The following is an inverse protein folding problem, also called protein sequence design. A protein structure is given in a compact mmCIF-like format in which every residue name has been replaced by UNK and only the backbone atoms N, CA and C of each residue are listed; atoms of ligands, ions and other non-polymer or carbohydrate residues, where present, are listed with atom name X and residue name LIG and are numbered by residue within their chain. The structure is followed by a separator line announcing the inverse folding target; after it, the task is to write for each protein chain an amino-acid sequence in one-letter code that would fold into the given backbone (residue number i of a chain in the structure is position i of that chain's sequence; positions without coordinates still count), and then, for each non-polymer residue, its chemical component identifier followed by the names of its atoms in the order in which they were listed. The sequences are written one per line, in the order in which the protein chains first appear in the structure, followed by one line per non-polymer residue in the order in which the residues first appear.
data_IF_721292619990
#
_entry.id   IF_721292619990
#
_cell.length_a   1.000
_cell.length_b   1.000
_cell.length_c   1.000
_cell.angle_alpha   90.00
_cell.angle_beta   90.00
_cell.angle_gamma   90.00
#
_symmetry.space_group_name_H-M   'P 1'
#
loop_
_entity.id
_entity.type
_entity.pdbx_description
1 polymer ?
#
# COMPACT_ATOMS: atom_id res chain seq x y z
N UNK A 1 47.68 -3.42 -16.08
CA UNK A 1 48.78 -3.48 -16.15
C UNK A 1 49.00 -4.83 -15.53
N UNK A 2 49.04 -5.14 -14.51
CA UNK A 2 49.38 -6.50 -13.42
C UNK A 2 48.28 -7.83 -13.96
N UNK A 3 46.98 -7.50 -14.55
CA UNK A 3 46.39 -8.44 -15.10
C UNK A 3 46.89 -8.86 -16.71
N UNK A 4 46.97 -7.94 -17.02
CA UNK A 4 47.00 -8.15 -18.51
C UNK A 4 48.47 -8.95 -18.90
N UNK A 5 49.41 -8.62 -17.56
CA UNK A 5 50.98 -9.25 -17.87
C UNK A 5 50.43 -11.17 -17.21
N UNK A 6 49.32 -11.40 -16.51
CA UNK A 6 49.30 -12.47 -16.26
C UNK A 6 48.34 -13.42 -17.14
N UNK A 7 48.12 -12.80 -18.66
CA UNK A 7 47.43 -12.87 -19.73
C UNK A 7 45.92 -13.35 -19.30
N UNK A 8 44.90 -12.38 -18.92
CA UNK A 8 44.09 -12.00 -18.59
C UNK A 8 43.21 -11.28 -20.09
N UNK A 9 42.11 -12.72 -20.78
CA UNK A 9 41.86 -11.72 -22.04
C UNK A 9 41.03 -10.59 -21.64
N UNK A 10 40.83 -9.79 -20.55
CA UNK A 10 39.76 -8.53 -20.49
C UNK A 10 40.58 -8.14 -19.02
N UNK A 11 40.85 -6.67 -19.21
CA UNK A 11 40.54 -5.73 -17.80
C UNK A 11 40.12 -5.27 -17.80
N UNK A 12 38.89 -5.04 -16.88
CA UNK A 12 38.29 -3.86 -17.20
C UNK A 12 39.26 -2.41 -16.07
N UNK A 13 38.58 -1.31 -16.72
CA UNK A 13 39.65 -0.16 -16.45
C UNK A 13 38.61 0.59 -15.48
N UNK A 14 37.57 0.16 -15.20
CA UNK A 14 36.70 0.75 -13.89
C UNK A 14 35.40 0.13 -14.13
N UNK A 15 34.56 -0.57 -12.66
CA UNK A 15 33.32 -0.68 -12.57
C UNK A 15 32.48 0.09 -12.46
N UNK A 16 32.64 1.24 -12.45
CA UNK A 16 31.70 2.65 -13.05
C UNK A 16 30.92 2.31 -14.46
N UNK A 17 31.76 1.85 -14.91
CA UNK A 17 31.15 1.36 -16.39
C UNK A 17 31.68 0.51 -16.92
N UNK A 18 30.35 -0.60 -17.27
CA UNK A 18 30.31 -2.09 -17.37
C UNK A 18 30.34 -2.43 -19.04
N UNK A 19 30.38 -1.30 -19.31
CA UNK A 19 29.49 -1.51 -21.02
C UNK A 19 31.46 -2.49 -21.62
N UNK A 20 32.37 -1.71 -21.13
CA UNK A 20 33.27 -2.64 -22.19
C UNK A 20 33.58 -4.37 -21.52
N UNK A 21 32.76 -4.34 -20.25
CA UNK A 21 33.07 -6.01 -19.65
C UNK A 21 31.84 -7.02 -20.22
N UNK A 22 30.46 -6.12 -20.68
CA UNK A 22 29.31 -6.70 -21.68
C UNK A 22 29.88 -7.17 -22.77
N UNK A 23 30.56 -5.85 -23.39
CA UNK A 23 30.96 -5.85 -24.93
C UNK A 23 31.70 -7.20 -25.06
N UNK A 24 32.77 -7.35 -23.93
CA UNK A 24 34.02 -7.90 -23.97
C UNK A 24 33.18 -9.76 -23.80
N UNK A 25 32.21 -9.87 -23.41
CA UNK A 25 31.01 -11.13 -22.93
C UNK A 25 30.44 -11.16 -24.17
N UNK A 26 30.26 -10.72 -24.79
CA UNK A 26 29.07 -10.66 -26.24
C UNK A 26 27.92 -10.27 -25.58
N UNK A 27 27.23 -9.61 -24.69
CA UNK A 27 26.10 -9.18 -24.04
C UNK A 27 25.85 -7.92 -25.01
N UNK A 28 25.01 -7.79 -25.92
CA UNK A 28 24.41 -6.83 -25.86
C UNK A 28 23.65 -5.89 -25.38
N UNK A 29 24.42 -4.71 -24.96
CA UNK A 29 24.11 -3.64 -23.97
C UNK A 29 23.31 -2.27 -24.42
N UNK A 30 22.44 -2.59 -25.97
CA UNK A 30 20.97 -1.92 -26.10
C UNK A 30 20.43 -2.85 -25.40
N UNK A 31 19.61 -2.37 -24.66
CA UNK A 31 18.28 -2.73 -24.24
C UNK A 31 17.62 -3.05 -24.99
N UNK A 32 17.23 -4.99 -24.97
CA UNK A 32 16.54 -5.23 -25.94
C UNK A 32 15.09 -4.90 -25.89
N UNK A 33 14.72 -3.72 -25.02
CA UNK A 33 13.49 -3.81 -25.07
C UNK A 33 13.30 -2.01 -25.09
N UNK A 34 12.65 -1.65 -26.23
CA UNK A 34 12.36 -0.57 -26.53
C UNK A 34 10.86 -0.42 -25.56
N UNK A 35 10.79 0.30 -24.83
CA UNK A 35 9.82 0.43 -24.16
C UNK A 35 8.68 1.81 -24.95
N UNK A 36 9.86 2.96 -25.80
CA UNK A 36 8.47 3.24 -26.81
C UNK A 36 7.71 2.51 -27.74
N UNK A 37 7.95 1.23 -28.06
CA UNK A 37 7.24 0.47 -28.31
C UNK A 37 6.14 -0.41 -27.99
N UNK A 38 6.01 -0.58 -26.64
CA UNK A 38 4.91 -1.01 -25.48
C UNK A 38 3.79 -0.44 -26.51
N UNK A 39 2.90 -1.72 -26.57
CA UNK A 39 1.08 -1.04 -27.08
C UNK A 39 0.32 -1.09 -26.08
N UNK A 40 -0.19 -0.35 -25.78
CA UNK A 40 -1.12 0.40 -24.43
C UNK A 40 -2.71 -0.28 -25.29
N UNK A 41 -3.80 -0.14 -24.67
CA UNK A 41 -4.99 -0.29 -24.79
C UNK A 41 -6.10 0.55 -24.24
N UNK A 42 -6.86 0.94 -25.01
CA UNK A 42 -8.33 1.44 -23.83
C UNK A 42 -8.87 0.69 -22.73
N UNK A 43 -8.78 1.16 -21.97
CA UNK A 43 -9.12 0.37 -20.30
C UNK A 43 -10.65 0.25 -20.52
N UNK A 44 -11.51 1.38 -21.53
CA UNK A 44 -12.96 1.06 -21.75
C UNK A 44 -13.41 -0.66 -22.18
N UNK A 45 -12.34 -0.85 -22.43
CA UNK A 45 -12.66 -2.56 -23.54
C UNK A 45 -12.26 -3.42 -22.79
N UNK A 46 -11.75 -3.19 -21.31
CA UNK A 46 -11.21 -4.36 -20.39
C UNK A 46 -12.76 -4.53 -20.01
N UNK A 47 -12.65 -6.44 -19.55
CA UNK A 47 -13.96 -6.66 -18.59
C UNK A 47 -13.39 -6.75 -17.52
N UNK A 48 -14.30 -5.63 -16.18
CA UNK A 48 -13.62 -5.87 -14.59
C UNK A 48 -14.12 -6.81 -14.19
N UNK A 49 -13.61 -7.11 -12.77
CA UNK A 49 -13.91 -8.43 -12.00
C UNK A 49 -14.51 -7.54 -10.70
N UNK A 50 -14.66 -6.31 -10.65
CA UNK A 50 -14.51 -5.48 -9.44
C UNK A 50 -15.12 -4.58 -9.86
N UNK A 51 -16.62 -3.79 -9.81
CA UNK A 51 -17.23 -2.82 -9.93
C UNK A 51 -17.75 -1.94 -8.71
N UNK A 52 -18.14 -0.39 -8.81
CA UNK A 52 -18.58 0.13 -7.96
C UNK A 52 -20.11 0.10 -7.35
N UNK A 53 -20.65 -0.87 -8.11
CA UNK A 53 -21.79 -1.71 -7.96
C UNK A 53 -22.06 -2.55 -7.03
N UNK A 54 -20.66 -2.96 -6.65
CA UNK A 54 -20.33 -4.45 -5.62
C UNK A 54 -20.37 -3.64 -4.48
N UNK A 55 -20.23 -2.45 -4.23
CA UNK A 55 -19.34 -2.30 -3.25
C UNK A 55 -20.53 -1.96 -1.60
N UNK A 56 -19.61 -2.44 0.00
CA UNK A 56 -20.29 -2.35 0.56
C UNK A 56 -20.66 -1.11 1.33
N UNK A 57 -21.97 -0.96 1.87
CA UNK A 57 -22.48 0.13 2.16
C UNK A 57 -22.86 0.20 3.97
N UNK A 58 -21.85 0.92 4.15
CA UNK A 58 -21.60 1.24 5.96
C UNK A 58 -23.13 1.20 6.29
N UNK A 59 -24.00 0.71 7.64
CA UNK A 59 -25.13 0.68 8.10
C UNK A 59 -26.23 0.47 7.05
N UNK A 60 -26.21 -0.28 6.24
CA UNK A 60 -27.20 -0.52 4.80
C UNK A 60 -27.06 -1.80 4.86
N UNK A 61 -25.74 -2.40 4.38
CA UNK A 61 -25.56 -3.84 4.05
C UNK A 61 -25.29 -4.33 5.23
N UNK A 62 -25.64 -5.80 5.46
CA UNK A 62 -25.79 -6.82 6.19
C UNK A 62 -24.44 -6.76 6.90
N UNK A 63 -23.68 -7.02 8.00
CA UNK A 63 -22.06 -7.27 8.54
C UNK A 63 -22.28 -8.49 8.54
N UNK A 64 -21.62 -9.02 7.99
CA UNK A 64 -21.21 -10.60 8.71
C UNK A 64 -20.78 -10.93 9.79
N UNK A 65 -21.23 -11.93 10.32
CA UNK A 65 -20.69 -12.61 11.82
C UNK A 65 -19.55 -12.77 11.76
N UNK A 66 -18.54 -12.49 12.47
CA UNK A 66 -17.44 -12.60 12.84
C UNK A 66 -16.77 -12.14 14.02
N UNK A 67 -15.90 -12.57 14.90
CA UNK A 67 -15.80 -12.76 16.15
C UNK A 67 -14.25 -13.44 16.28
N UNK A 68 -13.24 -12.95 17.11
CA UNK A 68 -11.72 -13.41 17.87
C UNK A 68 -11.46 -12.53 19.11
N UNK A 69 -10.72 -13.82 19.49
CA UNK A 69 -10.30 -13.33 20.42
C UNK A 69 -9.41 -12.03 20.79
N UNK A 70 -9.89 -11.28 21.66
CA UNK A 70 -9.18 -9.67 21.77
C UNK A 70 -9.42 -8.81 21.01
N UNK A 71 -10.63 -8.38 19.85
CA UNK A 71 -11.00 -7.96 19.24
C UNK A 71 -11.60 -6.73 19.81
N UNK A 72 -12.98 -7.23 20.63
CA UNK A 72 -13.29 -5.87 21.52
C UNK A 72 -12.58 -5.02 22.37
N UNK A 73 -11.35 -5.60 22.61
CA UNK A 73 -10.33 -4.83 23.16
C UNK A 73 -9.68 -4.21 22.37
N UNK A 74 -8.95 -5.04 20.98
CA UNK A 74 -8.99 -3.89 19.86
C UNK A 74 -9.74 -2.47 19.83
N UNK A 75 -11.07 -2.63 19.71
CA UNK A 75 -12.18 -1.64 19.06
C UNK A 75 -11.78 -0.71 20.16
N UNK A 76 -12.13 -1.32 21.34
CA UNK A 76 -12.20 0.30 22.63
C UNK A 76 -10.64 0.63 23.02
N UNK A 77 -9.40 0.02 22.84
CA UNK A 77 -8.02 0.72 21.70
C UNK A 77 -8.23 1.51 21.09
N UNK A 78 -8.88 1.46 19.90
CA UNK A 78 -9.02 2.37 18.87
C UNK A 78 -9.98 2.91 18.96
N UNK A 79 -10.73 3.26 19.73
CA UNK A 79 -11.66 4.72 19.88
C UNK A 79 -11.01 5.07 21.51
N UNK A 80 -10.83 4.88 22.39
CA UNK A 80 -9.64 5.33 23.09
C UNK A 80 -8.37 6.28 22.65
N UNK A 81 -7.81 5.63 21.88
CA UNK A 81 -6.64 6.67 20.92
C UNK A 81 -7.75 7.67 20.17
N UNK A 82 -8.22 7.60 19.60
CA UNK A 82 -9.54 8.18 19.01
C UNK A 82 -10.32 9.80 19.85
N UNK A 83 -10.46 9.40 21.55
CA UNK A 83 -10.94 10.24 22.24
C UNK A 83 -9.36 11.32 22.56
N UNK A 84 -8.35 10.06 22.87
CA UNK A 84 -7.24 10.95 23.38
C UNK A 84 -6.19 11.46 21.97
N UNK A 85 -6.90 12.31 21.13
CA UNK A 85 -6.53 12.74 19.72
C UNK A 85 -5.42 11.71 18.87
N UNK A 86 -4.99 10.98 19.52
CA UNK A 86 -3.70 9.49 19.05
C UNK A 86 -4.49 9.35 17.85
N UNK A 87 -3.38 9.10 16.86
CA UNK A 87 -3.30 8.35 15.29
C UNK A 87 -3.75 7.27 15.40
N UNK A 88 -4.44 6.70 14.56
CA UNK A 88 -5.02 5.86 13.76
C UNK A 88 -4.51 5.00 12.77
N UNK A 89 -3.81 4.70 12.70
CA UNK A 89 -2.84 4.49 10.88
C UNK A 89 -3.64 2.97 10.50
N UNK A 90 -3.94 3.75 9.44
CA UNK A 90 -5.15 1.93 8.48
C UNK A 90 -3.78 1.57 7.11
N UNK A 91 -2.91 0.81 7.30
CA UNK A 91 -2.15 0.37 6.72
C UNK A 91 -3.02 -1.19 5.95
N UNK A 92 -3.08 -1.25 4.54
CA UNK A 92 -3.79 -2.17 3.29
C UNK A 92 -2.94 -2.79 2.48
N UNK A 93 -3.22 -4.08 1.92
CA UNK A 93 -2.37 -4.77 0.73
C UNK A 93 -4.65 -4.17 -0.16
N UNK A 94 -3.97 -4.45 -1.30
CA UNK A 94 -4.79 -3.88 -2.71
C UNK A 94 -5.97 -4.85 -2.44
N UNK A 95 -6.27 -6.19 -1.97
CA UNK A 95 -7.74 -6.85 -1.08
C UNK A 95 -8.41 -5.85 -0.76
N UNK A 96 -8.23 -5.13 0.00
CA UNK A 96 -9.29 -4.28 0.50
C UNK A 96 -10.49 -3.06 0.14
N UNK A 97 -9.87 -2.91 -1.11
CA UNK A 97 -9.96 -2.07 -2.07
C UNK A 97 -11.11 -3.22 -3.39
N UNK A 98 -10.21 -4.54 -3.63
CA UNK A 98 -10.94 -5.54 -4.34
C UNK A 98 -12.02 -6.17 -3.88
N UNK A 99 -12.36 -6.24 -2.14
CA UNK A 99 -13.31 -6.99 -1.55
C UNK A 99 -14.34 -5.76 -1.61
N UNK A 100 -14.32 -4.65 -2.19
CA UNK A 100 -15.03 -3.32 -2.04
C UNK A 100 -15.95 -3.24 -0.95
N UNK A 101 -14.59 -2.95 -0.13
CA UNK A 101 -14.87 -1.97 1.27
C UNK A 101 -14.41 -0.51 1.37
N UNK A 102 -14.01 0.02 0.46
CA UNK A 102 -14.03 1.63 0.33
C UNK A 102 -14.85 2.13 0.91
N UNK A 103 -16.00 2.42 0.87
CA UNK A 103 -17.20 2.84 1.61
C UNK A 103 -17.08 3.12 3.11
N UNK A 104 -16.30 1.94 4.00
CA UNK A 104 -15.94 1.61 5.10
C UNK A 104 -14.65 2.46 5.85
N UNK A 105 -13.66 2.68 4.83
CA UNK A 105 -12.47 3.30 4.90
C UNK A 105 -13.33 4.63 4.71
N UNK A 106 -13.86 5.36 3.92
CA UNK A 106 -14.36 6.79 3.31
C UNK A 106 -14.76 7.01 4.99
N UNK A 107 -16.12 6.42 5.34
CA UNK A 107 -16.90 6.68 6.68
C UNK A 107 -15.91 6.40 7.64
N UNK A 108 -14.91 5.96 7.54
CA UNK A 108 -13.87 6.12 9.24
C UNK A 108 -12.96 7.29 9.39
N UNK A 109 -12.73 7.41 7.54
CA UNK A 109 -11.85 8.63 7.53
C UNK A 109 -13.40 9.89 7.74
N UNK A 110 -13.78 10.40 7.35
CA UNK A 110 -14.99 11.53 7.88
C UNK A 110 -15.02 11.58 9.22
N UNK A 111 -15.51 10.06 9.94
CA UNK A 111 -16.18 10.20 11.43
C UNK A 111 -14.49 10.21 12.13
N UNK A 112 -13.30 10.77 11.27
CA UNK A 112 -12.02 11.45 12.11
C UNK A 112 -11.14 9.98 12.62
N UNK A 113 -11.66 8.72 12.63
CA UNK A 113 -11.69 7.48 13.33
C UNK A 113 -10.13 7.53 12.43
N UNK A 114 -10.24 6.94 11.01
CA UNK A 114 -8.89 6.54 10.24
C UNK A 114 -7.84 8.48 10.14
N UNK A 115 -6.79 8.29 10.65
CA UNK A 115 -6.06 9.78 10.40
C UNK A 115 -4.87 9.71 9.78
N UNK A 116 -4.63 8.34 9.42
CA UNK A 116 -3.68 8.19 8.40
C UNK A 116 -3.56 6.81 7.63
N UNK A 117 -3.76 7.25 5.98
CA UNK A 117 -4.20 5.62 5.33
C UNK A 117 -2.47 5.00 4.86
N UNK A 118 -2.48 4.17 4.70
CA UNK A 118 -1.11 3.80 4.03
C UNK A 118 -1.02 2.51 3.32
N UNK A 119 -0.95 2.50 1.79
CA UNK A 119 -0.74 0.94 0.73
C UNK A 119 0.13 1.15 0.10
N UNK A 120 0.15 -0.05 -0.60
CA UNK A 120 1.43 -0.26 -1.87
C UNK A 120 0.50 0.35 -3.31
N UNK A 121 1.23 0.03 -4.06
CA UNK A 121 1.26 0.59 -5.47
C UNK A 121 -0.27 0.07 -6.04
N UNK A 122 -0.59 -1.39 -6.47
CA UNK A 122 -1.71 -2.08 -6.31
C UNK A 122 -3.10 -1.06 -5.78
N UNK A 123 -2.85 -0.99 -4.18
CA UNK A 123 -4.01 -0.52 -3.60
C UNK A 123 -4.57 1.04 -4.26
N UNK A 124 -3.73 2.05 -4.89
CA UNK A 124 -3.75 3.29 -5.59
C UNK A 124 -4.42 3.28 -6.68
N UNK A 125 -3.55 2.08 -7.98
CA UNK A 125 -3.99 1.69 -8.86
C UNK A 125 -5.39 1.15 -8.90
N UNK A 126 -5.68 0.15 -8.27
CA UNK A 126 -7.54 0.04 -7.93
C UNK A 126 -8.48 0.95 -7.73
N UNK A 127 -7.68 1.79 -6.45
CA UNK A 127 -8.81 2.86 -6.09
C UNK A 127 -9.02 3.91 -7.17
N UNK A 128 -7.83 4.10 -8.41
CA UNK A 128 -7.54 5.01 -9.16
C UNK A 128 -8.60 4.71 -10.23
N UNK A 129 -8.38 3.33 -10.91
CA UNK A 129 -9.44 3.12 -11.80
C UNK A 129 -10.77 2.75 -10.71
N UNK A 130 -11.27 2.78 -9.87
CA UNK A 130 -12.83 2.72 -9.93
C UNK A 130 -13.37 4.29 -9.67
N UNK A 131 -12.32 5.35 -9.13
CA UNK A 131 -12.54 6.58 -9.43
C UNK A 131 -13.22 6.84 -10.79
N UNK A 132 -12.51 6.40 -12.22
CA UNK A 132 -12.67 7.09 -13.43
C UNK A 132 -13.48 5.87 -14.30
N UNK A 133 -13.37 4.72 -13.90
CA UNK A 133 -13.71 3.43 -14.88
C UNK A 133 -15.33 3.04 -14.57
N UNK A 134 -15.03 3.25 -12.41
CA UNK A 134 -16.18 2.80 -11.88
C UNK A 134 -16.02 0.74 -11.62
N UNK A 135 -14.83 0.94 -12.09
CA UNK A 135 -14.40 -0.94 -12.88
C UNK A 135 -13.03 -1.18 -12.28
N UNK A 136 -12.36 -1.80 -11.78
CA UNK A 136 -11.11 -2.69 -11.77
C UNK A 136 -10.97 -4.19 -11.39
N UNK A 137 -9.69 -4.54 -11.52
CA UNK A 137 -9.35 -6.05 -11.43
C UNK A 137 -9.71 -6.83 -12.95
N UNK A 138 -8.77 -7.13 -13.70
CA UNK A 138 -8.56 -7.54 -15.01
C UNK A 138 -8.59 -9.25 -14.40
N UNK A 139 -8.53 -9.85 -15.42
CA UNK A 139 -8.55 -11.55 -16.13
C UNK A 139 -7.00 -11.98 -16.37
N UNK A 140 -6.35 -11.37 -15.52
CA UNK A 140 -4.89 -11.95 -15.41
C UNK A 140 -4.30 -12.71 -16.44
N UNK A 141 -5.01 -13.97 -15.93
CA UNK A 141 -4.62 -15.58 -16.88
C UNK A 141 -4.91 -15.39 -18.49
N UNK A 142 -5.91 -14.87 -18.65
CA UNK A 142 -6.04 -14.67 -20.20
C UNK A 142 -4.77 -13.53 -20.97
N UNK A 143 -4.58 -12.32 -20.38
CA UNK A 143 -4.03 -11.01 -20.47
C UNK A 143 -2.41 -11.44 -20.54
N UNK A 144 -1.97 -12.11 -19.68
CA UNK A 144 -0.54 -12.81 -19.81
C UNK A 144 -0.26 -13.41 -20.99
N UNK A 145 -1.17 -13.95 -21.81
CA UNK A 145 -1.12 -15.15 -22.83
C UNK A 145 -0.47 -13.96 -24.05
N UNK A 146 -1.70 -12.80 -24.12
CA UNK A 146 -1.46 -12.03 -25.14
C UNK A 146 -0.73 -10.92 -25.48
N UNK A 147 -0.04 -10.87 -23.85
CA UNK A 147 0.70 -9.33 -23.22
C UNK A 147 0.01 -8.55 -23.08
N UNK A 148 -1.54 -7.93 -22.91
CA UNK A 148 -2.52 -7.48 -22.60
C UNK A 148 -2.08 -6.87 -21.36
N UNK A 149 -1.66 -7.81 -20.25
CA UNK A 149 -1.93 -7.66 -18.93
C UNK A 149 -0.90 -6.26 -18.80
N UNK A 150 -2.45 -5.57 -17.97
CA UNK A 150 -1.78 -4.26 -17.12
C UNK A 150 -1.22 -2.62 -18.18
N UNK A 151 -1.65 -3.30 -19.39
CA UNK A 151 -1.31 -2.84 -20.22
C UNK A 151 -2.85 -1.36 -20.78
N UNK A 152 -3.08 -0.76 -19.75
CA UNK A 152 -4.27 0.02 -19.75
C UNK A 152 -3.81 1.41 -20.11
N UNK A 153 -3.80 2.21 -21.11
CA UNK A 153 -3.80 3.60 -21.71
C UNK A 153 -4.01 4.23 -20.14
N UNK A 154 -5.17 4.61 -20.40
CA UNK A 154 -5.53 5.76 -19.25
C UNK A 154 -5.08 5.61 -17.80
N UNK A 155 -5.16 4.11 -17.25
CA UNK A 155 -4.86 3.83 -15.87
C UNK A 155 -3.05 4.35 -16.18
N UNK A 156 -2.30 3.42 -16.95
CA UNK A 156 -1.07 3.85 -17.00
C UNK A 156 -0.70 5.42 -17.13
N UNK A 157 -0.97 6.00 -18.41
CA UNK A 157 -0.72 7.19 -18.29
C UNK A 157 -0.95 8.09 -17.80
N UNK A 158 -2.32 8.25 -17.00
CA UNK A 158 -2.92 9.33 -16.30
C UNK A 158 -1.97 9.44 -14.83
N UNK A 159 -1.73 7.52 -13.97
CA UNK A 159 -1.19 7.87 -13.15
C UNK A 159 0.69 8.39 -12.91
N UNK A 160 1.22 7.99 -14.29
CA UNK A 160 2.46 8.11 -14.79
C UNK A 160 2.58 10.07 -14.23
N UNK A 161 1.31 11.01 -15.28
CA UNK A 161 1.37 12.09 -15.66
C UNK A 161 1.00 12.65 -13.98
N UNK A 162 -0.38 12.29 -13.29
CA UNK A 162 0.13 12.63 -12.15
C UNK A 162 1.35 12.89 -11.04
N UNK A 163 2.17 11.72 -11.03
CA UNK A 163 2.78 11.63 -10.25
C UNK A 163 4.36 12.75 -10.49
N UNK A 164 4.40 12.20 -12.06
CA UNK A 164 5.82 13.28 -12.57
C UNK A 164 5.48 14.71 -12.19
N UNK A 165 4.14 15.16 -12.58
CA UNK A 165 3.24 16.68 -12.31
C UNK A 165 3.15 16.83 -10.44
N UNK A 166 2.97 16.01 -9.69
CA UNK A 166 2.64 16.10 -8.22
C UNK A 166 4.77 15.95 -7.92
N UNK A 167 5.70 15.56 -8.51
CA UNK A 167 6.87 15.34 -7.77
C UNK A 167 6.91 17.27 -8.02
N UNK A 168 7.34 17.12 -9.26
CA UNK A 168 7.65 18.92 -9.89
C UNK A 168 7.07 19.98 -8.81
N UNK A 169 6.31 19.35 -8.15
CA UNK A 169 5.28 20.45 -7.17
C UNK A 169 5.30 20.20 -5.95
N UNK A 170 6.34 19.25 -5.66
CA UNK A 170 6.34 19.21 -4.21
C UNK A 170 5.70 18.38 -3.55
N UNK A 171 5.29 17.15 -4.40
CA UNK A 171 3.77 16.30 -3.56
C UNK A 171 4.41 15.16 -3.41
N UNK A 172 4.17 14.06 -2.04
CA UNK A 172 4.02 12.62 -2.10
C UNK A 172 2.89 11.88 -3.48
N UNK A 173 3.08 10.94 -3.52
CA UNK A 173 2.55 9.63 -4.19
C UNK A 173 1.18 9.92 -4.30
N UNK A 174 0.45 9.84 -2.91
CA UNK A 174 -0.92 9.63 -3.46
C UNK A 174 -1.30 11.32 -2.39
N UNK A 175 -0.81 12.27 -2.79
CA UNK A 175 -1.30 13.62 -2.92
C UNK A 175 -1.11 13.63 -4.53
N UNK A 176 -0.22 13.70 -5.18
CA UNK A 176 0.03 13.89 -6.56
C UNK A 176 -1.33 12.93 -7.41
N UNK A 177 -1.74 11.66 -7.10
CA UNK A 177 -3.29 11.57 -7.42
C UNK A 177 -4.39 11.64 -7.16
N UNK A 178 -4.59 11.95 -5.97
CA UNK A 178 -5.55 13.16 -5.72
C UNK A 178 -6.16 14.24 -6.38
N UNK A 179 -4.93 14.99 -6.11
CA UNK A 179 -4.90 16.31 -7.20
C UNK A 179 -4.96 16.39 -8.64
N UNK A 180 -4.62 15.42 -8.95
CA UNK A 180 -4.84 14.59 -10.42
C UNK A 180 -6.20 14.74 -10.42
N UNK A 181 -6.95 14.00 -9.37
CA UNK A 181 -8.12 13.58 -9.52
C UNK A 181 -9.11 14.71 -9.74
N UNK A 182 -8.64 15.79 -8.97
CA UNK A 182 -9.32 17.30 -8.57
C UNK A 182 -9.09 18.03 -9.81
N UNK A 183 -7.70 18.29 -10.11
CA UNK A 183 -7.97 19.14 -11.99
C UNK A 183 -8.73 18.45 -12.90
N UNK A 184 -8.98 17.21 -12.34
CA UNK A 184 -9.17 16.54 -13.70
C UNK A 184 -11.17 15.62 -13.75
N UNK A 185 -11.66 16.15 -13.00
CA UNK A 185 -12.91 15.95 -12.55
C UNK A 185 -14.01 15.18 -13.53
N UNK A 186 -14.03 15.41 -14.56
CA UNK A 186 -14.59 15.30 -15.78
C UNK A 186 -14.46 13.52 -16.52
N UNK A 187 -12.64 13.39 -15.84
CA UNK A 187 -12.40 12.16 -16.33
C UNK A 187 -12.32 11.32 -14.98
N UNK A 188 -13.19 11.82 -13.67
CA UNK A 188 -13.37 11.12 -12.84
C UNK A 188 -15.11 10.97 -12.25
N UNK A 189 -16.00 10.25 -12.70
CA UNK A 189 -16.99 10.05 -12.43
C UNK A 189 -17.60 9.88 -11.13
N UNK A 190 -16.30 8.78 -10.81
CA UNK A 190 -16.66 8.10 -9.95
C UNK A 190 -15.64 8.23 -8.38
N UNK A 191 -15.28 9.48 -8.50
CA UNK A 191 -13.99 9.86 -7.39
C UNK A 191 -14.78 10.10 -6.21
N UNK A 192 -16.03 10.36 -5.93
CA UNK A 192 -16.55 9.94 -4.79
C UNK A 192 -16.01 8.74 -3.93
N UNK A 193 -16.51 7.47 -4.59
CA UNK A 193 -16.08 6.37 -4.16
C UNK A 193 -14.58 5.96 -4.10
N UNK A 194 -14.05 7.02 -4.27
CA UNK A 194 -11.76 6.59 -4.38
C UNK A 194 -11.81 7.21 -3.20
N UNK A 195 -11.13 5.77 -2.84
CA UNK A 195 -10.82 6.12 -1.50
C UNK A 195 -9.10 7.38 -0.96
N UNK A 196 -8.58 7.10 -1.78
CA UNK A 196 -7.57 8.31 -1.94
C UNK A 196 -8.02 9.25 -1.90
N UNK A 197 -8.71 9.91 -3.17
CA UNK A 197 -9.53 10.94 -3.31
C UNK A 197 -10.22 11.67 -1.83
N UNK A 198 -11.45 10.64 -0.96
CA UNK A 198 -11.54 11.06 -0.12
C UNK A 198 -10.54 11.46 1.10
N UNK A 199 -9.73 10.62 1.14
CA UNK A 199 -9.02 10.91 2.55
C UNK A 199 -7.86 12.30 1.96
N UNK A 200 -7.66 12.77 0.47
CA UNK A 200 -7.23 14.09 0.58
C UNK A 200 -8.78 15.05 1.14
N UNK A 201 -9.28 14.98 0.22
CA UNK A 201 -10.73 15.42 1.00
C UNK A 201 -10.72 15.87 2.49
N UNK A 202 -10.36 15.28 2.90
CA UNK A 202 -10.71 15.41 4.36
C UNK A 202 -9.49 15.67 5.28
N UNK A 203 -8.41 15.84 4.47
CA UNK A 203 -7.14 16.13 4.91
C UNK A 203 -6.72 15.28 5.97
N UNK A 204 -6.89 13.84 5.85
CA UNK A 204 -6.30 12.60 6.06
C UNK A 204 -5.27 12.26 4.79
N UNK A 205 -3.79 11.98 5.37
CA UNK A 205 -2.22 11.92 4.88
C UNK A 205 -3.15 10.30 4.06
N UNK A 206 -2.84 10.21 2.57
CA UNK A 206 -3.01 8.72 2.07
C UNK A 206 -1.23 8.03 1.54
N UNK A 207 -0.83 7.56 1.94
CA UNK A 207 0.51 7.26 1.56
C UNK A 207 0.96 6.03 0.64
N UNK A 208 1.74 5.92 -0.04
CA UNK A 208 1.75 4.71 -0.80
C UNK A 208 3.38 4.29 -0.92
N UNK A 209 3.71 3.12 -0.65
CA UNK A 209 4.84 2.97 -0.81
C UNK A 209 5.54 1.68 -1.75
N UNK A 210 6.13 2.50 -2.33
CA UNK A 210 5.93 1.50 -4.28
C UNK A 210 7.51 0.47 -3.93
N UNK A 211 7.09 -0.61 -4.67
CA UNK A 211 8.10 -1.49 -5.05
C UNK A 211 8.44 -1.57 -6.39
N UNK A 212 9.48 -0.28 -6.90
CA UNK A 212 9.47 -0.32 -8.51
C UNK A 212 9.78 -1.82 -9.23
N UNK A 213 8.76 -2.30 -10.32
CA UNK A 213 8.83 -3.14 -11.30
C UNK A 213 7.70 -4.26 -10.89
N UNK A 214 6.94 -3.33 -9.37
CA UNK A 214 6.37 -4.54 -9.40
C UNK A 214 3.83 -4.47 -9.60
N UNK A 215 4.29 -2.96 -10.16
CA UNK A 215 3.01 -2.42 -10.68
C UNK A 215 2.82 -2.68 -11.98
N UNK A 216 1.31 -2.64 -12.68
CA UNK A 216 1.28 -2.42 -13.91
C UNK A 216 1.73 -1.31 -14.49
N UNK A 217 1.60 0.04 -13.78
CA UNK A 217 1.92 1.58 -13.82
C UNK A 217 3.59 1.50 -14.88
N UNK A 218 4.46 0.96 -14.00
CA UNK A 218 5.66 0.21 -14.33
C UNK A 218 5.63 0.11 -15.48
N UNK A 219 4.73 -0.54 -16.90
CA UNK A 219 4.82 -1.00 -17.59
C UNK A 219 4.36 0.29 -19.18
N UNK A 220 4.35 1.12 -18.40
CA UNK A 220 3.89 2.14 -19.80
C UNK A 220 5.07 2.74 -19.81
N UNK A 221 5.20 3.50 -21.64
CA UNK A 221 5.58 3.71 -22.48
C UNK A 221 6.51 4.97 -21.29
N UNK A 222 5.38 6.14 -20.72
CA UNK A 222 5.89 7.34 -20.19
C UNK A 222 5.96 7.18 -18.41
N UNK A 223 6.79 5.75 -18.12
CA UNK A 223 6.91 5.69 -16.68
C UNK A 223 8.39 6.80 -16.44
N UNK A 224 8.32 7.54 -15.33
CA UNK A 224 9.76 7.96 -14.71
C UNK A 224 9.90 7.24 -13.76
N UNK A 225 10.60 6.56 -13.08
CA UNK A 225 10.95 5.49 -11.95
C UNK A 225 12.04 6.49 -11.26
N UNK A 226 12.19 7.46 -11.53
CA UNK A 226 13.11 8.99 -10.59
C UNK A 226 11.58 9.31 -10.02
N UNK A 227 10.86 9.78 -10.43
CA UNK A 227 9.42 10.54 -10.12
C UNK A 227 8.73 9.76 -9.04
N UNK A 228 8.20 8.05 -9.72
CA UNK A 228 8.14 7.17 -8.49
C UNK A 228 8.48 7.20 -7.51
N UNK A 229 10.04 6.90 -7.25
CA UNK A 229 11.18 6.86 -6.06
C UNK A 229 11.01 8.04 -5.20
N UNK A 230 10.91 9.25 -5.91
CA UNK A 230 10.80 11.14 -5.38
C UNK A 230 9.28 10.69 -4.47
N UNK A 231 8.33 10.53 -5.26
CA UNK A 231 6.96 10.18 -4.74
C UNK A 231 6.72 9.79 -3.65
N UNK A 232 7.15 8.40 -3.51
CA UNK A 232 6.95 6.82 -2.65
C UNK A 232 7.85 7.50 -1.40
N UNK A 233 8.99 8.12 -1.58
CA UNK A 233 10.31 9.05 -0.38
C UNK A 233 9.45 9.91 0.60
N UNK A 234 8.45 10.69 -0.20
CA UNK A 234 8.04 11.83 0.71
C UNK A 234 7.37 10.90 1.13
N UNK A 235 5.94 10.19 0.64
CA UNK A 235 4.79 9.56 1.54
C UNK A 235 5.46 8.64 2.89
N UNK A 236 6.87 8.47 2.49
CA UNK A 236 7.76 7.61 4.00
C UNK A 236 8.01 8.36 4.98
N UNK A 237 8.34 9.84 4.55
CA UNK A 237 8.66 10.49 5.22
C UNK A 237 7.60 11.36 5.75
N UNK A 238 5.99 11.18 5.35
CA UNK A 238 4.79 11.66 5.92
C UNK A 238 4.25 10.68 7.04
N UNK A 239 4.83 9.29 6.50
CA UNK A 239 3.75 7.95 7.59
C UNK A 239 5.40 8.14 8.66
N UNK A 240 6.48 8.36 8.61
CA UNK A 240 7.36 8.79 9.59
C UNK A 240 6.76 9.57 11.02
N UNK A 241 6.65 10.48 10.31
CA UNK A 241 5.42 11.51 11.12
C UNK A 241 4.37 11.15 12.00
N UNK A 242 3.71 10.62 10.92
CA UNK A 242 2.53 9.49 11.70
C UNK A 242 2.69 8.69 12.85
N UNK A 243 3.99 7.79 12.73
CA UNK A 243 4.43 7.10 13.48
C UNK A 243 5.31 7.94 15.01
N UNK A 244 5.78 8.22 14.69
CA UNK A 244 6.38 9.63 15.70
C UNK A 244 5.44 10.12 16.69
N UNK A 245 4.00 9.98 16.51
CA UNK A 245 3.14 10.02 17.32
C UNK A 245 2.31 9.30 17.27
N UNK A 246 2.95 7.71 17.81
CA UNK A 246 2.32 6.79 17.90
C UNK A 246 1.93 6.18 19.39
N UNK A 247 2.18 7.00 20.20
CA UNK A 247 2.38 6.75 21.17
C UNK A 247 1.00 7.25 21.88
N UNK A 248 0.33 6.11 22.49
CA UNK A 248 -1.47 5.75 23.06
C UNK A 248 -2.17 5.49 21.55
N UNK A 249 -1.26 5.89 20.24
CA UNK A 249 -2.49 5.03 18.98
C UNK A 249 -1.88 3.83 19.03
N UNK A 250 -2.33 3.90 17.60
CA UNK A 250 -3.18 2.14 16.77
C UNK A 250 -2.87 2.35 15.22
N UNK A 251 -1.82 1.38 15.19
CA UNK A 251 -1.69 0.73 13.46
C UNK A 251 -2.40 -0.20 13.39
N UNK A 252 -3.12 -0.37 12.67
CA UNK A 252 -3.78 -1.42 11.93
C UNK A 252 -3.13 -1.88 9.95
N UNK A 253 -3.22 -3.26 9.85
CA UNK A 253 -2.45 -4.19 8.71
C UNK A 253 -4.06 -4.56 8.43
N UNK A 254 -4.41 -4.44 7.15
CA UNK A 254 -5.61 -5.32 6.38
C UNK A 254 -4.66 -5.72 5.32
N UNK A 255 -3.82 -7.23 5.18
CA UNK A 255 -3.98 -7.64 4.27
C UNK A 255 -2.82 -7.24 3.78
N UNK A 256 -1.64 -6.77 4.20
CA UNK A 256 -0.30 -6.25 3.66
C UNK A 256 0.97 -7.14 4.01
N UNK A 257 1.14 -8.01 3.05
CA UNK A 257 2.07 -9.70 4.44
C UNK A 257 3.45 -9.03 4.25
N UNK A 258 3.98 -7.67 2.89
CA UNK A 258 5.20 -7.41 2.98
C UNK A 258 5.66 -6.24 3.14
N UNK A 259 5.28 -4.95 2.22
CA UNK A 259 5.32 -3.39 2.28
C UNK A 259 4.34 -3.00 3.28
N UNK A 260 3.59 -3.16 4.01
CA UNK A 260 2.97 -2.73 5.04
C UNK A 260 3.72 -2.81 6.31
N UNK A 261 4.25 -4.20 6.43
CA UNK A 261 4.63 -4.47 7.60
C UNK A 261 6.58 -3.97 7.70
N UNK A 262 6.97 -3.91 6.41
CA UNK A 262 8.67 -3.44 6.65
C UNK A 262 8.65 -1.91 7.00
N UNK A 263 7.39 -1.34 5.86
CA UNK A 263 7.52 0.33 5.96
C UNK A 263 7.38 0.71 7.36
N UNK A 264 6.36 0.03 8.04
CA UNK A 264 5.52 0.53 9.69
C UNK A 264 7.05 0.33 10.35
N UNK A 265 7.67 -0.90 10.49
CA UNK A 265 8.82 -1.19 11.20
C UNK A 265 10.15 -0.51 11.01
N UNK A 266 10.39 -0.06 9.67
CA UNK A 266 11.35 1.05 9.88
C UNK A 266 10.75 2.74 10.24
N UNK A 267 9.63 2.95 9.88
CA UNK A 267 8.97 4.25 10.23
C UNK A 267 9.43 4.16 11.82
N UNK A 268 8.94 2.88 12.63
CA UNK A 268 8.95 3.07 13.92
C UNK A 268 10.34 3.10 14.22
N UNK A 269 11.01 2.50 14.01
CA UNK A 269 12.68 2.57 14.03
C UNK A 269 13.33 3.92 14.30
N UNK A 270 12.96 4.03 13.09
CA UNK A 270 13.39 5.81 12.95
C UNK A 270 12.82 6.87 14.13
N UNK A 271 11.23 6.49 14.37
CA UNK A 271 10.78 7.35 15.03
C UNK A 271 11.74 7.22 16.49
N UNK A 272 11.46 5.70 16.82
CA UNK A 272 12.57 5.67 18.35
C UNK A 272 13.85 6.03 18.23
N UNK A 273 14.98 5.94 16.97
CA UNK A 273 16.14 6.39 16.96
C UNK A 273 16.32 8.20 17.67
N UNK A 274 15.36 8.86 16.88
CA UNK A 274 15.12 10.51 17.01
C UNK A 274 14.63 10.74 18.52
N UNK A 275 14.49 9.69 19.43
CA UNK A 275 14.13 9.48 20.81
C UNK A 275 12.47 9.73 20.92
N UNK A 276 11.56 9.68 20.09
CA UNK A 276 9.97 9.80 20.12
C UNK A 276 9.44 8.32 21.50
N UNK A 277 8.41 8.86 21.97
CA UNK A 277 8.32 7.95 22.91
C UNK A 277 6.87 6.89 22.22
N UNK A 278 7.28 5.67 21.81
CA UNK A 278 6.53 4.90 20.79
C UNK A 278 6.44 4.02 21.21
N UNK A 279 6.44 3.57 22.73
CA UNK A 279 6.43 2.36 23.45
C UNK A 279 5.00 2.01 23.96
N UNK A 280 4.15 2.52 24.48
CA UNK A 280 2.64 2.18 24.57
C UNK A 280 2.08 2.85 23.34
N UNK A 281 2.21 1.60 22.16
CA UNK A 281 1.06 1.42 20.95
C UNK A 281 0.54 0.08 20.91
N UNK A 282 -0.46 0.29 20.30
CA UNK A 282 -1.60 -0.66 19.89
C UNK A 282 -1.54 -1.45 18.30
N UNK A 283 -0.76 -2.48 17.93
CA UNK A 283 -0.88 -3.18 16.74
C UNK A 283 -2.20 -3.99 16.24
N UNK A 284 -2.61 -4.25 15.59
CA UNK A 284 -3.26 -5.08 14.77
C UNK A 284 -3.34 -5.34 13.14
N UNK A 285 -2.86 -6.87 13.23
CA UNK A 285 -3.14 -7.80 12.08
C UNK A 285 -4.16 -8.43 11.73
N UNK A 286 -4.40 -8.25 10.69
CA UNK A 286 -5.72 -8.83 9.59
C UNK A 286 -5.22 -9.36 8.41
N UNK A 287 -5.30 -11.01 8.34
CA UNK A 287 -5.17 -12.11 7.47
C UNK A 287 -6.06 -12.90 7.15
N UNK A 288 -6.42 -13.59 6.38
CA UNK A 288 -6.36 -14.79 5.97
C UNK A 288 -6.04 -16.36 6.26
N UNK A 289 -4.22 -15.90 6.73
CA UNK A 289 -3.38 -16.62 7.22
C UNK A 289 -3.55 -17.30 8.80
N UNK A 290 -4.06 -18.12 9.50
CA UNK A 290 -3.95 -19.04 11.06
C UNK A 290 -2.46 -18.84 11.31
N UNK A 291 -2.34 -18.18 12.13
CA UNK A 291 -1.07 -18.59 13.28
C UNK A 291 -0.88 -19.16 14.58
N UNK A 292 -2.01 -19.74 14.27
CA UNK A 292 -1.61 -20.48 16.29
C UNK A 292 -0.71 -19.43 17.30
N UNK A 293 -0.26 -19.90 17.95
CA UNK A 293 0.17 -19.42 19.20
C UNK A 293 1.23 -18.07 18.23
N UNK A 294 0.96 -17.17 18.34
CA UNK A 294 1.80 -15.93 17.14
C UNK A 294 2.29 -15.43 18.24
N UNK A 295 2.29 -15.40 19.48
CA UNK A 295 2.85 -14.71 20.58
C UNK A 295 4.28 -15.55 20.94
N UNK A 296 4.32 -17.04 21.08
CA UNK A 296 5.22 -17.92 21.25
C UNK A 296 6.88 -17.65 20.57
N UNK A 297 7.72 -17.77 21.13
CA UNK A 297 8.79 -17.76 20.35
C UNK A 297 8.74 -18.76 19.21
N UNK A 298 9.35 -18.60 17.83
CA UNK A 298 9.23 -19.85 16.76
C UNK A 298 10.29 -19.99 16.43
N UNK A 299 11.49 -20.97 15.94
CA UNK A 299 12.46 -21.39 15.42
C UNK A 299 12.29 -20.71 14.02
N UNK A 300 13.51 -21.52 13.18
CA UNK A 300 13.67 -21.10 11.39
C UNK A 300 13.12 -22.25 10.89
N UNK A 301 12.67 -23.24 11.62
CA UNK A 301 11.88 -24.36 10.86
C UNK A 301 10.64 -23.85 10.94
N UNK A 302 10.18 -23.27 11.51
CA UNK A 302 8.69 -23.02 11.36
C UNK A 302 7.77 -21.79 10.15
N UNK A 303 7.33 -22.63 9.45
CA UNK A 303 6.52 -21.60 8.42
C UNK A 303 6.31 -20.40 8.54
N UNK A 304 6.20 -19.79 9.63
CA UNK A 304 5.95 -18.65 9.99
C UNK A 304 6.80 -17.74 10.38
N UNK A 305 8.04 -18.33 10.85
CA UNK A 305 9.34 -17.62 10.92
C UNK A 305 9.12 -16.42 9.89
N UNK A 306 9.25 -16.74 8.94
CA UNK A 306 9.33 -15.10 7.85
C UNK A 306 7.90 -14.70 7.53
N UNK A 307 7.24 -14.74 8.00
CA UNK A 307 5.70 -14.25 8.00
C UNK A 307 5.71 -12.98 8.61
N UNK A 308 6.14 -11.81 7.90
CA UNK A 308 6.40 -10.24 8.06
C UNK A 308 5.13 -9.53 8.82
N UNK A 309 4.65 -9.43 8.62
CA UNK A 309 3.26 -8.89 9.76
C UNK A 309 3.29 -9.52 11.46
N UNK A 310 3.46 -11.06 11.74
CA UNK A 310 3.65 -11.78 12.73
C UNK A 310 4.82 -11.05 13.76
N UNK A 311 6.05 -11.16 13.20
CA UNK A 311 7.55 -10.01 13.50
C UNK A 311 7.35 -8.84 13.58
N UNK A 312 6.75 -7.81 12.39
CA UNK A 312 6.95 -6.43 12.46
C UNK A 312 5.93 -5.52 13.01
N UNK A 313 4.94 -6.34 12.86
CA UNK A 313 3.53 -5.80 13.38
C UNK A 313 3.48 -5.90 14.74
N UNK A 314 3.10 -7.42 14.78
CA UNK A 314 2.54 -8.13 16.06
C UNK A 314 3.08 -8.11 17.01
N UNK A 315 4.54 -8.83 16.97
CA UNK A 315 5.20 -8.98 18.20
C UNK A 315 6.49 -7.67 18.50
N UNK A 316 7.08 -7.72 17.74
CA UNK A 316 8.41 -7.06 18.01
C UNK A 316 8.07 -5.26 18.18
N UNK A 317 7.52 -4.36 17.02
CA UNK A 317 6.88 -3.09 17.89
C UNK A 317 6.56 -2.97 19.16
N UNK A 318 5.66 -3.76 20.01
CA UNK A 318 5.07 -3.98 21.13
C UNK A 318 5.54 -4.47 22.10
N UNK A 319 7.36 -5.21 22.01
CA UNK A 319 7.48 -5.57 22.92
C UNK A 319 8.70 -5.10 24.30
N UNK A 320 7.68 -3.76 24.01
CA UNK A 320 8.31 -2.66 25.15
C UNK A 320 7.50 -1.73 25.96
N UNK A 321 5.98 -2.65 25.78
CA UNK A 321 4.99 -1.70 26.45
C UNK A 321 3.83 -1.66 25.99
N UNK A 322 3.60 -1.76 24.22
CA UNK A 322 2.48 -2.14 24.03
C UNK A 322 1.69 -3.24 23.89
N UNK A 323 0.52 -3.36 22.66
CA UNK A 323 -0.01 -4.67 22.67
C UNK A 323 -0.25 -4.97 21.37
N UNK A 324 -0.42 -6.34 20.65
CA UNK A 324 -0.56 -6.61 19.57
C UNK A 324 -1.73 -7.85 19.36
N UNK A 325 -2.04 -7.72 18.15
CA UNK A 325 -3.03 -8.85 18.22
C UNK A 325 -2.96 -9.12 16.15
N UNK A 326 -3.00 -10.43 16.17
CA UNK A 326 -3.52 -11.00 14.86
C UNK A 326 -4.95 -11.76 14.79
N UNK A 327 -5.76 -11.18 13.67
CA UNK A 327 -6.83 -11.87 13.23
C UNK A 327 -7.19 -12.39 12.15
N UNK A 328 -7.84 -13.73 12.26
CA UNK A 328 -8.20 -14.63 11.15
C UNK A 328 -9.60 -14.39 10.86
N UNK A 329 -9.24 -13.72 9.32
CA UNK A 329 -10.86 -13.17 8.34
C UNK A 329 -10.97 -12.75 7.43
N UNK A 330 -11.74 -12.89 6.70
CA UNK A 330 -11.80 -11.95 5.16
C UNK A 330 -11.83 -10.50 5.40
N UNK A 331 -11.75 -9.71 4.47
CA UNK A 331 -11.91 -8.62 4.69
C UNK A 331 -13.49 -7.48 4.90
N UNK A 332 -14.49 -8.20 4.55
CA UNK A 332 -15.65 -7.83 4.41
C UNK A 332 -15.91 -8.17 5.81
N UNK A 333 -15.92 -9.38 6.26
CA UNK A 333 -15.96 -9.58 7.99
C UNK A 333 -15.15 -8.65 9.21
N UNK A 334 -14.05 -7.93 8.74
CA UNK A 334 -13.15 -7.94 9.50
C UNK A 334 -13.25 -5.90 9.64
N UNK A 335 -13.46 -5.59 8.57
CA UNK A 335 -13.59 -4.52 8.54
C UNK A 335 -14.62 -3.76 8.82
N UNK A 336 -15.86 -4.85 8.25
CA UNK A 336 -17.46 -4.11 8.91
C UNK A 336 -17.49 -4.35 9.76
N UNK A 337 -17.15 -5.53 10.76
CA UNK A 337 -17.12 -5.62 12.42
C UNK A 337 -16.19 -4.75 13.13
N UNK A 338 -15.17 -4.36 12.43
CA UNK A 338 -14.48 -3.11 13.05
C UNK A 338 -15.26 -1.98 12.84
N UNK A 339 -16.02 -1.37 12.26
CA UNK A 339 -16.62 -0.45 11.95
C UNK A 339 -18.34 -0.31 12.85
N UNK A 340 -18.55 -1.55 13.07
CA UNK A 340 -19.89 -1.88 13.66
C UNK A 340 -19.30 -1.70 15.54
N UNK A 341 -18.03 -2.22 15.99
CA UNK A 341 -17.95 -2.11 17.31
C UNK A 341 -17.91 -0.45 17.30
N UNK A 342 -17.39 0.05 16.79
CA UNK A 342 -16.84 1.39 16.87
C UNK A 342 -18.60 2.16 16.66
N UNK A 343 -19.19 1.62 16.45
CA UNK A 343 -20.27 2.46 16.22
C UNK A 343 -21.44 2.17 17.30
N UNK A 344 -21.13 0.58 17.65
CA UNK A 344 -21.68 0.37 19.19
C UNK A 344 -20.72 1.45 20.06
N UNK A 345 -19.78 2.11 20.30
CA UNK A 345 -19.14 2.72 21.22
C UNK A 345 -19.59 4.26 20.63
N UNK A 346 -20.47 4.95 20.11
CA UNK A 346 -20.61 6.01 19.50
C UNK A 346 -19.74 6.98 18.61
N UNK A 347 -18.57 6.10 18.24
CA UNK A 347 -17.72 6.82 17.34
C UNK A 347 -17.94 6.99 16.08
N UNK A 348 -19.06 6.01 14.95
CA UNK A 348 -19.35 6.59 13.89
C UNK A 348 -21.18 6.81 13.97
#
# INVERSE_FOLDING_TARGET
MRLEKAGADFVAGDFRDLRPLLDFLGIDTNPPFAFDKIKTYDAHDRTNLVTIESMFRPGVDPVPEWTDDGFDELVERVAKARRNGRPVVFSMGAHVIKNNMSLYLIDLMEKGIITHLAGNGACSIHDFELGYLGGTSENVPTAIEDGSFGMWEQTGRWMNEAIQQGVAAGYGYGESLARYIEANKEKFPYREQCVLYKAWMFGVPATYHIALGTDIIHQHPIVDFGAIGIASGRDFHTMCNAIAQLDGGVFLNFGSAVIGAEVFLKALSISRNLGYPTFDITTGNFDLKPLGDYRCKIGYEDPNYYYRPRKNIVNRPVSCGGKGWHFVGDHKQTIANLWLGLRKKGMV
#
